data_IF_190700540093
#
_entry.id   IF_190700540093
#
_cell.length_a   1.000
_cell.length_b   1.000
_cell.length_c   1.000
_cell.angle_alpha   90.00
_cell.angle_beta   90.00
_cell.angle_gamma   90.00
#
_symmetry.space_group_name_H-M   'P 1'
#
loop_
_entity.id
_entity.type
_entity.pdbx_description
1 polymer ?
#
# COMPACT_ATOMS: atom_id res chain seq x y z
N UNK A 1 -0.56 0.36 17.81
CA UNK A 1 -1.69 -0.43 17.30
C UNK A 1 -1.93 -0.82 15.92
N UNK A 2 -1.57 -1.56 15.33
CA UNK A 2 -1.44 -2.09 13.87
C UNK A 2 -3.13 -1.46 12.93
N UNK A 3 -2.95 -1.17 11.96
CA UNK A 3 -3.73 -0.14 10.87
C UNK A 3 -4.16 -1.42 10.07
N UNK A 4 -3.85 -2.60 9.78
CA UNK A 4 -3.88 -3.08 8.95
C UNK A 4 -5.18 -4.49 8.23
N UNK A 5 -6.84 -3.43 8.92
CA UNK A 5 -8.32 -3.93 9.13
C UNK A 5 -8.97 -2.70 8.99
N UNK A 6 -8.06 -1.74 8.60
CA UNK A 6 -8.99 -0.33 8.82
C UNK A 6 -9.58 0.08 7.04
N UNK A 7 -10.64 0.20 7.34
CA UNK A 7 -11.29 0.54 5.81
C UNK A 7 -10.71 2.17 5.63
N UNK A 8 -11.28 2.81 4.75
CA UNK A 8 -10.84 4.52 4.45
C UNK A 8 -11.80 4.93 5.39
N UNK A 9 -12.67 4.48 5.51
CA UNK A 9 -13.52 5.01 6.61
C UNK A 9 -12.97 5.32 7.87
N UNK A 10 -12.58 4.03 8.45
CA UNK A 10 -12.02 3.61 9.72
C UNK A 10 -11.09 4.69 9.69
N UNK A 11 -10.24 5.31 8.83
CA UNK A 11 -8.71 5.96 9.04
C UNK A 11 -9.36 6.85 9.08
N UNK A 12 -10.19 7.79 8.37
CA UNK A 12 -10.54 8.90 8.65
C UNK A 12 -11.58 8.99 10.01
N UNK A 13 -12.09 8.27 10.75
CA UNK A 13 -12.48 8.05 11.61
C UNK A 13 -11.62 8.41 12.85
N UNK A 14 -10.37 7.48 13.00
CA UNK A 14 -9.39 7.25 13.64
C UNK A 14 -8.37 9.10 13.79
N UNK A 15 -8.66 9.80 12.31
CA UNK A 15 -7.91 10.94 12.14
C UNK A 15 -8.43 11.73 12.80
N UNK A 16 -9.73 11.86 12.89
CA UNK A 16 -11.14 12.69 13.61
C UNK A 16 -10.92 12.51 15.17
N UNK A 17 -10.44 11.43 15.71
CA UNK A 17 -9.93 10.82 16.87
C UNK A 17 -8.33 11.17 17.83
N UNK A 18 -7.84 12.10 17.02
CA UNK A 18 -6.56 12.75 17.35
C UNK A 18 -5.40 11.78 16.86
N UNK A 19 -5.37 10.22 15.93
CA UNK A 19 -4.57 9.60 15.83
C UNK A 19 -3.40 10.83 15.19
N UNK A 20 -2.03 10.76 15.70
CA UNK A 20 -1.45 11.51 14.76
C UNK A 20 -0.06 10.81 13.82
N UNK A 21 -0.15 9.22 14.66
CA UNK A 21 0.74 8.12 13.94
C UNK A 21 0.06 7.17 13.58
N UNK A 22 0.16 6.26 12.31
CA UNK A 22 -0.46 4.97 11.82
C UNK A 22 0.67 4.26 11.06
N UNK A 23 0.39 2.95 11.68
CA UNK A 23 1.38 2.20 11.12
C UNK A 23 1.23 1.58 9.83
N UNK A 24 1.33 2.09 8.54
CA UNK A 24 0.94 1.54 7.19
C UNK A 24 1.90 0.24 6.61
N UNK A 25 1.81 -0.72 7.15
CA UNK A 25 3.07 -1.83 6.93
C UNK A 25 2.11 -2.83 5.83
N UNK A 26 1.07 -3.85 6.22
CA UNK A 26 0.57 -4.65 5.54
C UNK A 26 -0.15 -4.28 4.59
N UNK A 27 -0.93 -3.62 3.60
CA UNK A 27 -1.40 -2.57 3.07
C UNK A 27 -0.72 -2.54 1.55
N UNK A 28 0.59 -1.31 2.28
CA UNK A 28 1.79 -1.45 0.94
C UNK A 28 2.22 -2.44 0.85
N UNK A 29 2.55 -3.58 1.54
CA UNK A 29 3.41 -4.60 1.36
C UNK A 29 2.28 -5.79 0.89
N UNK A 30 1.35 -5.54 0.76
CA UNK A 30 0.32 -6.42 -0.29
C UNK A 30 0.30 -6.09 -1.36
N UNK A 31 0.21 -5.04 -1.79
CA UNK A 31 0.43 -4.01 -2.82
C UNK A 31 1.12 -4.52 -3.62
N UNK A 32 2.28 -4.47 -2.76
CA UNK A 32 3.82 -5.09 -3.64
C UNK A 32 3.81 -6.35 -3.88
N UNK A 33 3.27 -6.91 -3.17
CA UNK A 33 3.47 -8.56 -3.14
C UNK A 33 1.88 -8.95 -4.78
N UNK A 34 0.91 -8.28 -4.69
CA UNK A 34 -0.14 -8.30 -6.18
C UNK A 34 0.74 -8.16 -7.02
N UNK A 35 1.26 -7.07 -7.15
CA UNK A 35 1.74 -6.33 -8.31
C UNK A 35 3.01 -7.70 -9.13
N UNK A 36 4.00 -7.95 -7.98
CA UNK A 36 4.78 -8.79 -7.91
C UNK A 36 4.36 -10.39 -8.71
N UNK A 37 3.63 -10.91 -8.13
CA UNK A 37 2.93 -11.99 -8.38
C UNK A 37 2.11 -12.23 -9.82
N UNK A 38 1.64 -10.63 -10.38
CA UNK A 38 1.10 -10.50 -11.41
C UNK A 38 2.13 -10.25 -13.13
N UNK A 39 3.48 -9.98 -12.21
CA UNK A 39 4.44 -9.75 -13.50
C UNK A 39 4.81 -11.02 -13.92
N UNK A 40 4.97 -12.06 -12.80
CA UNK A 40 5.54 -13.25 -12.68
C UNK A 40 5.03 -14.09 -13.49
N UNK A 41 3.45 -14.32 -13.13
CA UNK A 41 2.29 -14.89 -13.58
C UNK A 41 2.35 -14.57 -15.05
N UNK A 42 2.08 -13.37 -15.60
CA UNK A 42 1.94 -13.05 -16.89
C UNK A 42 2.98 -13.30 -17.88
N UNK A 43 4.00 -13.47 -17.24
CA UNK A 43 5.32 -13.81 -18.18
C UNK A 43 6.14 -13.20 -18.54
N UNK A 44 5.63 -11.48 -18.30
CA UNK A 44 6.02 -10.33 -18.57
C UNK A 44 7.63 -9.93 -18.77
N UNK A 45 8.14 -10.52 -18.05
CA UNK A 45 9.80 -10.33 -17.49
C UNK A 45 10.14 -11.95 -17.03
N UNK A 46 11.33 -12.07 -17.18
CA UNK A 46 12.36 -13.34 -16.60
C UNK A 46 13.57 -12.80 -15.87
N UNK A 47 13.68 -11.37 -15.51
CA UNK A 47 14.82 -10.62 -14.88
C UNK A 47 14.32 -10.18 -13.71
N UNK A 48 14.98 -10.47 -12.53
CA UNK A 48 14.10 -9.98 -11.22
C UNK A 48 13.54 -8.47 -11.08
N UNK A 49 14.82 -7.37 -11.35
CA UNK A 49 14.45 -5.90 -11.48
C UNK A 49 13.65 -5.80 -11.82
N UNK A 50 12.54 -6.26 -12.83
CA UNK A 50 11.61 -5.58 -13.65
C UNK A 50 10.63 -6.14 -12.18
N UNK A 51 10.30 -7.04 -11.87
CA UNK A 51 9.23 -7.73 -10.67
C UNK A 51 9.41 -6.66 -9.19
N UNK A 52 11.07 -6.58 -8.99
CA UNK A 52 11.04 -5.17 -7.82
C UNK A 52 10.75 -4.35 -8.07
N UNK A 53 10.80 -3.62 -8.95
CA UNK A 53 10.16 -2.58 -9.49
C UNK A 53 8.79 -2.17 -10.28
N UNK A 54 8.25 -3.69 -10.85
CA UNK A 54 6.52 -3.19 -10.30
C UNK A 54 6.06 -3.13 -8.76
N UNK A 55 6.76 -4.18 -8.14
CA UNK A 55 6.80 -4.66 -6.55
C UNK A 55 6.56 -3.03 -5.79
N UNK A 56 7.63 -2.08 -6.11
CA UNK A 56 7.84 -0.89 -5.45
C UNK A 56 6.98 -0.53 -6.12
N UNK A 57 6.67 0.16 -7.61
CA UNK A 57 5.79 1.28 -8.01
C UNK A 57 4.55 1.32 -7.18
N UNK A 58 3.75 -0.18 -7.00
CA UNK A 58 2.85 -0.53 -6.54
C UNK A 58 2.47 0.04 -5.31
N UNK A 59 3.91 -0.59 -4.21
CA UNK A 59 3.55 0.01 -2.82
C UNK A 59 4.03 1.76 -2.83
N UNK A 60 4.42 2.00 -3.72
CA UNK A 60 4.55 3.70 -3.58
C UNK A 60 3.28 4.10 -4.50
N UNK A 61 2.72 3.59 -4.92
CA UNK A 61 1.01 4.20 -5.26
C UNK A 61 0.39 3.95 -4.32
N UNK A 62 0.20 2.84 -3.79
CA UNK A 62 -0.73 2.17 -2.42
C UNK A 62 -0.60 3.33 -1.40
N UNK A 63 1.35 3.74 -0.92
CA UNK A 63 1.20 4.64 0.33
C UNK A 63 0.67 6.13 -0.16
N UNK A 64 0.86 6.13 -1.30
CA UNK A 64 0.45 7.67 -1.57
C UNK A 64 -1.20 8.06 -1.45
N UNK A 65 -2.32 6.61 -1.99
CA UNK A 65 -3.26 6.48 -1.80
C UNK A 65 -3.54 7.16 -0.39
N UNK A 66 -2.86 6.32 0.55
CA UNK A 66 -3.24 6.54 2.43
C UNK A 66 -2.75 7.66 2.89
N UNK A 67 -1.14 8.53 2.23
CA UNK A 67 -1.16 9.79 2.59
C UNK A 67 -2.26 10.94 2.34
N UNK A 68 -3.09 10.49 0.63
CA UNK A 68 -3.99 11.19 0.67
C UNK A 68 -5.29 11.16 1.83
N UNK A 69 -5.84 10.13 1.91
CA UNK A 69 -6.69 9.52 2.79
C UNK A 69 -6.59 10.57 4.18
N UNK A 70 -5.20 9.98 4.43
CA UNK A 70 -4.47 10.50 5.85
C UNK A 70 -4.79 12.67 6.14
N UNK A 71 -4.13 12.95 4.44
CA UNK A 71 -3.58 14.64 4.48
C UNK A 71 -5.44 15.16 4.71
N UNK A 72 -6.89 14.43 4.72
CA UNK A 72 -7.67 15.34 4.11
C UNK A 72 -7.98 16.04 2.95
N UNK A 73 -7.20 15.53 1.66
CA UNK A 73 -7.22 16.32 0.76
C UNK A 73 -7.27 15.26 -0.73
#
# INVERSE_FOLDING_TARGET
>A
MGGSGVDEVGFRKAISCVIRKINYYFYMFKAGYEAAAKEIVLGKTKYLHDVEYAAMQAMKEDVKKAIRIFSNR
#
